data_IF_241183935354
#
_entry.id   IF_241183935354
#
_cell.length_a   1.000
_cell.length_b   1.000
_cell.length_c   1.000
_cell.angle_alpha   90.00
_cell.angle_beta   90.00
_cell.angle_gamma   90.00
#
_symmetry.space_group_name_H-M   'P 1'
#
loop_
_entity.id
_entity.type
_entity.pdbx_description
1 polymer ?
#
# COMPACT_ATOMS: atom_id res chain seq x y z
N UNK A 1 0.06 -15.42 28.77
CA UNK A 1 -0.14 -14.67 29.20
C UNK A 1 0.25 -13.20 28.20
N UNK A 2 1.09 -13.41 27.80
CA UNK A 2 1.57 -12.16 26.92
C UNK A 2 0.26 -11.36 26.09
N UNK A 3 -0.62 -12.13 25.52
CA UNK A 3 -1.78 -11.82 24.43
C UNK A 3 -3.09 -11.09 25.37
N UNK A 4 -3.35 -11.79 26.16
CA UNK A 4 -4.21 -11.64 27.46
C UNK A 4 -3.98 -9.50 27.91
N UNK A 5 -2.60 -9.30 28.05
CA UNK A 5 -1.94 -8.43 28.38
C UNK A 5 -2.52 -7.04 27.28
N UNK A 6 -1.98 -7.69 25.38
CA UNK A 6 -2.45 -6.74 24.83
C UNK A 6 -3.97 -6.34 24.36
N UNK A 7 -4.54 -7.27 25.04
CA UNK A 7 -6.21 -6.88 24.54
C UNK A 7 -6.38 -6.25 25.63
N UNK A 8 -6.12 -6.11 26.95
CA UNK A 8 -6.45 -5.30 28.25
C UNK A 8 -5.97 -3.94 28.06
N UNK A 9 -4.35 -4.23 27.15
CA UNK A 9 -3.62 -2.83 27.29
C UNK A 9 -4.58 -1.63 26.06
N UNK A 10 -5.11 -2.41 24.94
CA UNK A 10 -5.51 -1.99 23.84
C UNK A 10 -7.08 -1.69 24.59
N UNK A 11 -7.45 -2.26 25.31
CA UNK A 11 -9.28 -1.58 26.16
C UNK A 11 -8.62 -1.00 26.98
N UNK A 12 -7.59 -0.59 28.08
CA UNK A 12 -7.57 0.38 28.75
C UNK A 12 -7.05 1.40 27.63
N UNK A 13 -6.18 1.90 26.80
CA UNK A 13 -5.71 2.32 25.60
C UNK A 13 -7.62 3.43 25.47
N UNK A 14 -8.26 2.39 25.06
CA UNK A 14 -9.30 2.93 24.37
C UNK A 14 -10.20 4.00 25.44
N UNK A 15 -10.16 2.93 26.44
CA UNK A 15 -10.95 3.74 27.88
C UNK A 15 -9.86 4.85 28.70
N UNK A 16 -8.73 5.19 28.26
CA UNK A 16 -7.62 6.25 28.22
C UNK A 16 -7.76 7.29 27.50
N UNK A 17 -8.35 7.00 26.25
CA UNK A 17 -8.20 8.04 25.52
C UNK A 17 -9.66 8.50 25.61
N UNK A 18 -10.96 7.61 25.44
CA UNK A 18 -11.61 8.28 26.23
C UNK A 18 -11.79 9.30 27.45
N UNK A 19 -11.05 9.43 28.26
CA UNK A 19 -10.79 10.09 29.91
C UNK A 19 -10.21 11.40 29.54
N UNK A 20 -9.10 11.16 28.72
CA UNK A 20 -7.85 11.89 28.13
C UNK A 20 -8.17 13.45 27.17
N UNK A 21 -9.94 13.24 26.48
CA UNK A 21 -10.21 14.25 25.48
C UNK A 21 -10.54 15.72 26.03
N UNK A 22 -9.69 15.98 27.24
CA UNK A 22 -9.62 17.40 27.28
C UNK A 22 -8.54 17.96 27.41
N UNK A 23 -7.18 17.38 27.25
CA UNK A 23 -6.35 18.17 27.69
C UNK A 23 -4.90 17.46 26.85
N UNK A 24 -4.79 16.53 26.36
CA UNK A 24 -3.14 16.21 25.54
C UNK A 24 -3.21 15.03 24.36
N UNK A 25 -3.54 15.93 23.22
CA UNK A 25 -3.74 15.18 21.72
C UNK A 25 -2.45 14.63 21.32
N UNK A 26 -1.49 14.85 21.36
CA UNK A 26 0.17 14.37 20.98
C UNK A 26 0.01 13.64 21.94
N UNK A 27 0.02 13.16 23.67
CA UNK A 27 0.17 11.66 23.77
C UNK A 27 -1.09 10.55 23.36
N UNK A 28 -2.18 11.00 22.99
CA UNK A 28 -2.52 10.01 22.66
C UNK A 28 -2.92 9.05 21.13
N UNK A 29 -1.72 10.32 20.05
CA UNK A 29 -1.47 10.15 18.80
C UNK A 29 -0.50 9.06 19.52
N UNK A 30 0.93 9.23 19.90
CA UNK A 30 2.08 8.68 19.64
C UNK A 30 1.10 7.02 20.45
N UNK A 31 0.89 7.11 21.82
CA UNK A 31 -0.09 5.69 22.42
C UNK A 31 -0.45 4.80 20.95
N UNK A 32 -1.21 5.86 20.26
CA UNK A 32 -2.09 5.19 18.96
C UNK A 32 -0.75 4.48 18.07
N UNK A 33 0.13 5.21 17.93
CA UNK A 33 1.48 4.45 16.78
C UNK A 33 2.01 3.50 17.20
N UNK A 34 2.04 3.35 18.67
CA UNK A 34 2.93 2.54 19.33
C UNK A 34 2.14 1.17 19.73
N UNK A 35 0.69 1.48 19.91
CA UNK A 35 -0.52 -0.27 19.35
C UNK A 35 -0.26 -0.09 18.07
N UNK A 36 -0.40 0.46 17.15
CA UNK A 36 -0.65 0.39 15.55
C UNK A 36 0.87 -0.88 15.31
N UNK A 37 1.78 -0.54 15.63
CA UNK A 37 3.16 -0.83 15.91
C UNK A 37 2.87 -2.83 15.77
N UNK A 38 2.37 -2.78 17.28
CA UNK A 38 2.27 -3.93 17.67
C UNK A 38 0.82 -4.77 16.87
N UNK A 39 0.89 -4.39 15.58
CA UNK A 39 -0.41 -5.71 14.79
C UNK A 39 0.52 -6.40 13.75
N UNK A 40 1.04 -6.49 13.63
CA UNK A 40 2.11 -7.41 12.83
C UNK A 40 2.48 -8.21 13.39
N UNK A 41 2.57 -8.79 14.43
CA UNK A 41 2.68 -9.85 16.06
C UNK A 41 1.30 -10.47 15.97
N UNK A 42 0.26 -10.64 15.05
CA UNK A 42 -0.74 -10.90 15.53
C UNK A 42 -0.62 -12.78 15.21
N UNK A 43 -1.51 -12.97 16.68
CA UNK A 43 -1.66 -14.41 16.99
C UNK A 43 -2.79 -15.39 15.80
N UNK A 44 -1.84 -16.90 15.27
CA UNK A 44 -2.84 -17.46 14.51
C UNK A 44 -4.47 -17.77 15.07
N UNK A 45 -4.60 -17.47 16.57
CA UNK A 45 -5.72 -17.84 17.12
C UNK A 45 -7.01 -16.40 16.43
N UNK A 46 -7.90 -17.23 15.94
CA UNK A 46 -8.78 -16.51 14.91
C UNK A 46 -9.92 -15.38 16.16
N UNK A 47 -10.03 -15.72 17.24
CA UNK A 47 -10.42 -14.95 18.51
C UNK A 47 -9.80 -14.07 19.24
N UNK A 48 -8.61 -14.10 19.51
CA UNK A 48 -7.74 -13.71 19.47
C UNK A 48 -7.08 -12.34 18.57
N UNK A 49 -7.37 -12.53 17.42
CA UNK A 49 -7.11 -11.71 16.29
C UNK A 49 -8.35 -10.96 16.39
N UNK A 50 -10.05 -11.52 15.88
CA UNK A 50 -11.30 -10.69 16.09
C UNK A 50 -11.14 -9.51 17.09
N UNK A 51 -10.47 -10.13 18.51
CA UNK A 51 -11.09 -9.05 19.50
C UNK A 51 -9.80 -7.79 19.32
N UNK A 52 -8.58 -8.00 18.94
CA UNK A 52 -8.10 -7.04 18.55
C UNK A 52 -7.69 -6.27 16.70
N UNK A 53 -8.94 -6.91 16.07
CA UNK A 53 -10.12 -6.00 15.44
C UNK A 53 -10.98 -5.11 15.56
N UNK A 54 -11.86 -5.41 16.67
CA UNK A 54 -12.54 -4.60 17.26
C UNK A 54 -12.04 -3.39 17.51
N UNK A 55 -10.75 -3.82 18.89
CA UNK A 55 -10.37 -2.79 19.30
C UNK A 55 -9.26 -1.66 18.66
N UNK A 56 -8.65 -2.13 17.48
CA UNK A 56 -8.33 -1.24 16.59
C UNK A 56 -9.01 0.03 15.98
N UNK A 57 -10.37 -0.62 15.76
CA UNK A 57 -11.44 0.08 15.18
C UNK A 57 -11.66 1.06 15.92
N UNK A 58 -12.19 0.54 17.18
CA UNK A 58 -12.19 2.29 18.16
C UNK A 58 -11.29 2.93 18.47
N UNK A 59 -9.68 2.46 18.47
CA UNK A 59 -9.15 3.56 18.42
C UNK A 59 -9.14 3.98 17.27
N UNK A 60 -8.94 3.80 15.66
CA UNK A 60 -9.10 4.37 14.84
C UNK A 60 -10.55 5.41 15.15
N UNK A 61 -10.84 4.81 15.40
CA UNK A 61 -12.32 5.85 15.40
C UNK A 61 -12.39 7.00 16.18
N UNK A 62 -12.08 6.99 17.35
CA UNK A 62 -11.63 8.03 18.39
C UNK A 62 -10.57 8.56 18.13
N UNK A 63 -9.44 8.08 17.25
CA UNK A 63 -8.69 9.63 17.05
C UNK A 63 -9.02 10.14 15.72
N UNK A 64 -9.99 10.13 15.01
CA UNK A 64 -10.83 10.43 13.95
C UNK A 64 -11.40 11.68 14.21
N UNK A 65 -12.00 11.37 15.51
CA UNK A 65 -12.97 12.69 16.18
C UNK A 65 -11.72 13.88 17.05
N UNK A 66 -10.18 13.12 17.21
CA UNK A 66 -9.81 14.04 18.56
C UNK A 66 -8.58 14.61 17.34
N UNK A 67 -8.61 14.60 16.41
CA UNK A 67 -7.59 15.18 15.11
C UNK A 67 -7.98 16.29 14.52
N UNK A 68 -7.74 17.72 14.46
CA UNK A 68 -7.67 18.74 13.67
C UNK A 68 -6.21 19.24 13.65
N UNK A 69 -5.16 18.31 14.07
CA UNK A 69 -3.80 18.95 13.85
C UNK A 69 -2.73 18.35 12.65
N UNK A 70 -2.16 19.24 12.17
CA UNK A 70 -1.42 18.16 10.71
C UNK A 70 -0.67 17.81 11.64
N UNK A 71 -0.36 16.47 10.61
CA UNK A 71 0.42 15.04 10.80
C UNK A 71 1.99 15.41 10.76
N UNK A 72 3.26 15.22 11.94
CA UNK A 72 4.07 15.55 11.49
C UNK A 72 5.02 14.76 11.11
N UNK A 73 6.34 14.83 10.83
CA UNK A 73 7.12 14.02 9.96
C UNK A 73 7.53 12.45 11.19
N UNK A 74 7.20 12.40 12.37
CA UNK A 74 7.70 11.19 13.02
C UNK A 74 6.39 9.99 12.90
N UNK A 75 5.24 11.11 12.89
CA UNK A 75 4.06 10.16 12.64
C UNK A 75 4.30 10.03 11.30
N UNK A 76 4.14 10.40 10.09
CA UNK A 76 4.51 9.60 8.96
C UNK A 76 5.17 8.45 8.69
N UNK A 77 6.10 8.94 9.55
CA UNK A 77 7.43 7.62 9.24
C UNK A 77 6.78 6.09 10.02
N UNK A 78 5.88 6.42 11.50
CA UNK A 78 5.50 5.61 11.96
C UNK A 78 4.08 4.44 10.79
N UNK A 79 3.16 5.89 10.41
CA UNK A 79 2.59 5.45 9.61
C UNK A 79 2.46 4.74 8.25
N UNK A 80 3.89 5.33 7.70
CA UNK A 80 4.05 4.44 6.74
C UNK A 80 4.52 2.88 7.54
N UNK A 81 5.51 2.58 8.14
CA UNK A 81 5.66 1.34 8.82
C UNK A 81 4.80 0.08 9.41
N UNK A 82 3.47 1.33 9.51
CA UNK A 82 2.72 0.77 10.07
C UNK A 82 1.75 -0.36 8.41
N UNK A 83 1.73 0.73 7.62
CA UNK A 83 0.97 0.10 6.25
C UNK A 83 1.71 -0.63 5.35
N UNK A 84 3.27 -0.60 5.67
CA UNK A 84 3.86 -1.32 5.24
C UNK A 84 4.13 -2.94 5.40
N UNK A 85 3.60 -3.02 6.95
CA UNK A 85 3.32 -4.14 7.51
C UNK A 85 1.80 -4.43 7.50
N UNK A 86 0.82 -3.74 7.29
CA UNK A 86 -0.54 -4.20 7.19
C UNK A 86 -0.55 -4.89 5.64
N UNK A 87 0.22 -4.21 4.38
CA UNK A 87 0.37 -4.99 3.56
C UNK A 87 0.97 -6.02 3.41
N UNK A 88 2.35 -5.96 3.85
CA UNK A 88 2.98 -7.63 3.84
C UNK A 88 1.93 -8.67 4.49
N UNK A 89 1.39 -8.86 5.38
CA UNK A 89 0.74 -9.55 6.34
C UNK A 89 -1.00 -10.06 5.56
N UNK A 90 -0.88 -8.97 4.04
CA UNK A 90 -2.53 -8.95 3.81
C UNK A 90 -3.88 -8.35 4.63
N UNK A 91 -3.26 -7.21 5.60
CA UNK A 91 -4.42 -7.10 6.06
C UNK A 91 -5.15 -5.82 5.22
N UNK A 92 -5.75 -5.79 4.41
CA UNK A 92 -6.44 -4.97 3.25
C UNK A 92 -7.56 -4.33 3.96
N UNK A 93 -7.98 -5.31 4.65
CA UNK A 93 -9.19 -4.85 5.26
C UNK A 93 -9.31 -3.90 6.11
N UNK A 94 -8.19 -3.54 6.87
CA UNK A 94 -8.00 -2.50 8.09
C UNK A 94 -7.66 -1.31 7.06
N UNK A 95 -6.51 -1.60 6.08
CA UNK A 95 -6.62 -0.28 5.42
C UNK A 95 -7.76 0.24 4.67
N UNK A 96 -8.49 -0.51 4.31
CA UNK A 96 -9.87 0.36 3.90
C UNK A 96 -10.46 0.89 5.03
N UNK A 97 -10.51 0.28 6.05
CA UNK A 97 -10.95 0.85 7.22
C UNK A 97 -10.34 2.36 7.18
N UNK A 98 -8.57 2.41 7.37
CA UNK A 98 -8.07 3.39 7.61
C UNK A 98 -8.58 4.61 6.11
N UNK A 99 -8.76 4.14 5.05
CA UNK A 99 -8.90 5.27 4.38
C UNK A 99 -10.05 5.77 3.98
N UNK A 100 -11.13 4.82 4.84
CA UNK A 100 -12.26 5.68 4.81
C UNK A 100 -12.70 6.80 6.33
N UNK A 101 -11.51 7.05 6.74
CA UNK A 101 -11.50 8.27 8.09
C UNK A 101 -10.61 9.30 7.26
N UNK A 102 -11.14 10.51 7.79
CA UNK A 102 -10.82 11.58 7.53
C UNK A 102 -9.25 11.95 7.95
N UNK A 103 -9.07 11.67 8.95
CA UNK A 103 -7.66 12.08 9.53
C UNK A 103 -6.59 11.66 9.51
N UNK A 104 -6.86 10.18 8.54
CA UNK A 104 -5.87 9.12 7.96
C UNK A 104 -5.83 9.59 6.16
N UNK A 105 -6.51 10.49 5.84
CA UNK A 105 -6.41 11.45 4.43
C UNK A 105 -5.40 11.79 3.92
N UNK A 106 -4.73 12.35 5.01
CA UNK A 106 -3.68 13.25 4.90
C UNK A 106 -2.06 12.69 4.70
N UNK A 107 -2.06 11.22 5.57
CA UNK A 107 -1.02 10.27 5.23
C UNK A 107 -0.81 9.52 4.25
N UNK A 108 -2.25 9.48 3.49
CA UNK A 108 -2.37 8.68 2.20
C UNK A 108 -1.53 9.05 1.29
N UNK A 109 -1.91 10.45 1.10
CA UNK A 109 -1.71 11.82 0.14
C UNK A 109 -0.38 12.04 -0.57
N UNK A 110 0.73 11.05 0.11
CA UNK A 110 2.02 11.05 0.07
C UNK A 110 2.73 10.45 -0.60
N UNK A 111 3.85 11.09 -1.03
CA UNK A 111 4.53 9.97 -2.61
C UNK A 111 5.15 8.88 -1.80
N UNK A 112 5.66 8.64 -0.36
CA UNK A 112 6.48 7.72 0.45
C UNK A 112 5.70 6.52 -0.12
N UNK A 113 4.61 6.35 0.16
CA UNK A 113 3.34 5.58 0.36
C UNK A 113 2.87 5.14 -0.91
N UNK A 114 2.88 5.70 -1.67
CA UNK A 114 2.96 5.03 -3.36
C UNK A 114 4.09 4.08 -3.60
N UNK A 115 5.37 4.49 -3.28
CA UNK A 115 6.47 3.62 -3.66
C UNK A 115 6.53 2.17 -2.55
N UNK A 116 6.07 2.34 -1.25
CA UNK A 116 6.15 1.53 -0.40
C UNK A 116 5.11 0.09 -1.20
N UNK A 117 3.85 0.68 -1.43
CA UNK A 117 2.64 0.02 -2.64
C UNK A 117 3.51 -0.96 -3.72
N UNK A 118 4.00 0.29 -4.54
CA UNK A 118 4.21 -0.30 -5.67
C UNK A 118 5.24 -1.17 -5.82
N UNK A 119 6.50 -1.40 -4.60
CA UNK A 119 7.99 -1.97 -4.36
C UNK A 119 6.58 -3.55 -3.77
N UNK A 120 5.84 -3.66 -2.64
CA UNK A 120 5.35 -4.80 -2.27
C UNK A 120 4.17 -5.68 -3.87
N UNK A 121 3.66 -4.42 -4.43
CA UNK A 121 2.94 -5.00 -5.15
C UNK A 121 3.86 -5.93 -6.67
N UNK A 122 5.13 -5.12 -6.35
CA UNK A 122 5.93 -5.93 -7.13
C UNK A 122 6.69 -7.18 -6.74
N UNK A 123 7.00 -6.82 -5.48
CA UNK A 123 7.96 -8.10 -4.94
C UNK A 123 7.29 -9.80 -4.58
N UNK A 124 6.16 -9.54 -4.45
CA UNK A 124 5.38 -10.32 -4.29
C UNK A 124 4.59 -10.72 -5.63
N UNK A 125 4.34 -12.13 -5.94
CA UNK A 125 4.33 -12.72 -7.23
C UNK A 125 2.66 -13.02 -6.83
N UNK A 126 1.76 -12.27 -5.97
CA UNK A 126 0.56 -12.21 -5.33
C UNK A 126 -0.31 -11.58 -5.93
N UNK A 127 -0.73 -11.96 -7.53
CA UNK A 127 -1.84 -10.55 -8.29
C UNK A 127 -2.67 -10.62 -7.56
N UNK A 128 -3.16 -11.04 -6.56
CA UNK A 128 -4.98 -11.02 -5.87
C UNK A 128 -4.39 -9.63 -4.83
N UNK A 129 -3.34 -9.77 -4.51
CA UNK A 129 -2.97 -8.54 -3.68
C UNK A 129 -2.61 -7.07 -4.43
N UNK A 130 -2.34 -7.07 -5.39
CA UNK A 130 -2.18 -6.11 -6.70
C UNK A 130 -3.33 -5.43 -6.73
N UNK A 131 -4.37 -6.41 -7.04
CA UNK A 131 -5.72 -6.07 -7.90
C UNK A 131 -6.44 -5.41 -6.33
N UNK A 132 -6.55 -5.83 -5.31
CA UNK A 132 -7.26 -5.58 -3.75
C UNK A 132 -6.47 -4.09 -3.62
N UNK A 133 -4.99 -3.87 -3.50
CA UNK A 133 -4.46 -2.51 -3.70
C UNK A 133 -4.98 -1.69 -4.21
N UNK A 134 -4.70 -1.30 -6.00
CA UNK A 134 -5.44 -1.12 -6.66
C UNK A 134 -7.04 -0.50 -6.98
N UNK A 135 -7.88 -1.51 -5.95
CA UNK A 135 -9.51 -1.03 -5.96
C UNK A 135 -9.46 -0.65 -4.88
N UNK A 136 -8.75 -0.37 -3.84
CA UNK A 136 -8.79 0.62 -2.69
C UNK A 136 -7.73 1.80 -2.89
N UNK A 137 -6.73 2.23 -3.57
CA UNK A 137 -6.07 2.84 -4.02
C UNK A 137 -6.05 3.57 -5.49
N UNK A 138 -6.79 3.42 -6.36
CA UNK A 138 -6.48 3.65 -7.59
C UNK A 138 -5.59 4.89 -8.22
N UNK A 139 -5.57 5.72 -7.72
CA UNK A 139 -4.30 6.60 -7.89
C UNK A 139 -2.90 6.38 -8.01
N UNK A 140 -2.67 5.21 -7.31
CA UNK A 140 -1.75 4.61 -7.38
C UNK A 140 -0.63 4.22 -9.02
N UNK A 141 -1.80 3.58 -9.54
CA UNK A 141 -2.03 3.69 -11.42
C UNK A 141 -0.97 4.79 -11.89
N UNK A 142 -0.96 5.73 -11.56
CA UNK A 142 -0.17 7.27 -11.93
C UNK A 142 1.19 7.71 -11.54
N UNK A 143 1.56 6.66 -10.30
CA UNK A 143 2.16 7.56 -8.84
C UNK A 143 3.54 6.84 -9.85
N UNK A 144 4.49 7.66 -9.39
CA UNK A 144 6.12 7.34 -9.82
C UNK A 144 6.87 7.26 -8.51
N UNK A 145 7.94 6.61 -8.87
CA UNK A 145 9.14 6.72 -8.12
C UNK A 145 10.23 7.53 -8.34
N UNK A 146 11.09 7.68 -7.71
CA UNK A 146 12.39 8.61 -8.06
C UNK A 146 13.20 8.85 -8.89
N UNK A 147 12.67 7.66 -10.20
CA UNK A 147 13.17 7.28 -11.06
C UNK A 147 12.69 7.83 -12.46
N UNK A 148 11.32 8.22 -11.52
CA UNK A 148 10.01 8.29 -12.90
C UNK A 148 9.29 7.61 -13.45
N UNK A 149 9.45 6.14 -13.26
CA UNK A 149 8.59 4.68 -13.47
C UNK A 149 7.35 4.67 -12.30
N UNK A 150 6.28 4.74 -13.21
CA UNK A 150 4.95 4.60 -12.67
C UNK A 150 4.89 2.76 -12.49
N UNK A 151 3.57 2.19 -11.97
CA UNK A 151 3.96 0.70 -11.61
C UNK A 151 4.28 0.29 -12.46
N UNK A 152 3.51 -0.03 -13.88
CA UNK A 152 3.78 -0.58 -15.43
C UNK A 152 5.49 -0.55 -15.67
N UNK A 153 6.10 0.86 -15.73
CA UNK A 153 7.52 1.09 -16.09
C UNK A 153 8.43 -0.23 -14.94
N UNK A 154 7.88 0.48 -13.96
CA UNK A 154 8.73 -0.33 -12.74
C UNK A 154 8.66 -1.82 -13.06
N UNK A 155 7.57 -2.33 -12.56
CA UNK A 155 7.52 -4.00 -13.37
C UNK A 155 8.06 -4.41 -14.54
N UNK A 156 8.12 -3.60 -15.16
CA UNK A 156 8.96 -3.94 -16.63
C UNK A 156 10.34 -4.08 -16.73
N UNK A 157 10.37 -3.04 -15.81
CA UNK A 157 12.27 -3.20 -15.37
C UNK A 157 12.83 -3.76 -14.30
N UNK A 158 12.30 -4.41 -13.30
CA UNK A 158 12.68 -5.56 -12.63
C UNK A 158 12.34 -6.82 -12.97
N UNK A 159 13.14 -7.36 -14.08
CA UNK A 159 12.80 -8.51 -14.03
C UNK A 159 12.96 -9.82 -13.21
N UNK A 160 11.80 -9.79 -12.69
CA UNK A 160 11.53 -11.93 -11.79
C UNK A 160 10.45 -12.28 -12.08
N UNK A 161 9.78 -13.04 -12.46
CA UNK A 161 8.96 -14.19 -12.93
C UNK A 161 7.36 -13.54 -13.81
N UNK A 162 6.56 -14.39 -13.85
CA UNK A 162 5.45 -14.16 -14.30
C UNK A 162 4.83 -13.03 -14.44
N UNK A 163 5.34 -12.00 -14.92
CA UNK A 163 4.33 -10.56 -14.66
C UNK A 163 3.19 -10.10 -16.06
N UNK A 164 3.13 -10.71 -16.91
CA UNK A 164 2.31 -10.59 -18.11
C UNK A 164 0.40 -10.32 -17.37
N UNK A 165 0.32 -10.81 -16.43
CA UNK A 165 -1.04 -10.69 -15.58
C UNK A 165 -1.22 -9.22 -15.52
N UNK A 166 -0.05 -9.13 -14.45
CA UNK A 166 -0.40 -7.98 -13.60
C UNK A 166 -0.08 -6.66 -14.93
N UNK A 167 0.61 -6.71 -15.46
CA UNK A 167 0.41 -5.43 -16.51
C UNK A 167 -0.48 -5.92 -17.25
N UNK A 168 -1.24 -6.97 -17.78
CA UNK A 168 -2.14 -6.64 -18.53
C UNK A 168 -3.40 -5.94 -17.40
N UNK A 169 -3.32 -6.25 -15.89
CA UNK A 169 -4.26 -5.52 -14.99
C UNK A 169 -4.06 -4.08 -15.40
N UNK A 170 -2.84 -3.74 -15.23
CA UNK A 170 -2.51 -2.53 -14.85
C UNK A 170 -2.80 -1.43 -16.42
N UNK A 171 -2.81 -2.23 -17.68
CA UNK A 171 -3.07 -1.93 -18.52
C UNK A 171 -4.60 -1.47 -18.90
N UNK A 172 -5.61 -2.81 -18.23
CA UNK A 172 -6.97 -2.61 -17.85
C UNK A 172 -7.61 -1.45 -16.98
N UNK A 173 -6.65 -1.05 -16.21
CA UNK A 173 -7.23 -0.08 -15.03
C UNK A 173 -6.84 1.76 -15.29
N UNK A 174 -5.98 1.60 -17.07
CA UNK A 174 -5.65 2.79 -17.34
C UNK A 174 -3.87 3.09 -17.53
N UNK A 175 -3.42 2.50 -17.21
CA UNK A 175 -1.84 3.07 -17.31
C UNK A 175 -1.93 3.74 -18.47
N UNK A 176 -0.85 5.01 -18.41
CA UNK A 176 -0.37 5.32 -19.56
C UNK A 176 0.70 4.99 -20.40
N UNK A 177 0.71 4.20 -21.47
CA UNK A 177 1.48 3.28 -21.98
C UNK A 177 2.75 4.36 -23.14
N UNK A 178 2.67 5.69 -22.74
CA UNK A 178 3.34 6.76 -23.63
C UNK A 178 3.86 7.51 -22.81
N UNK A 179 3.51 7.37 -20.85
CA UNK A 179 4.47 7.99 -19.95
C UNK A 179 6.47 7.34 -20.66
N UNK A 180 6.89 8.44 -19.72
CA UNK A 180 8.60 8.35 -19.40
C UNK A 180 9.04 8.65 -18.41
N UNK A 181 10.00 7.82 -18.07
CA UNK A 181 10.55 7.39 -16.99
C UNK A 181 11.66 8.97 -17.08
N UNK A 182 12.45 9.40 -16.20
CA UNK A 182 13.65 10.26 -16.19
C UNK A 182 14.38 9.93 -17.01
N UNK A 183 14.95 9.01 -17.64
CA UNK A 183 15.64 8.00 -19.16
C UNK A 183 15.35 8.20 -20.18
N UNK A 184 13.78 8.91 -20.28
CA UNK A 184 13.20 8.62 -21.69
C UNK A 184 12.29 7.66 -21.61
N UNK A 185 12.31 6.52 -21.22
CA UNK A 185 12.06 5.24 -21.71
C UNK A 185 10.65 5.04 -21.39
N UNK A 186 9.29 4.98 -21.81
CA UNK A 186 8.06 4.46 -21.73
C UNK A 186 7.92 2.80 -21.82
N UNK A 187 6.48 2.09 -22.12
CA UNK A 187 6.40 1.37 -21.25
C UNK A 187 7.01 0.01 -22.77
N UNK A 188 7.27 0.48 -23.92
CA UNK A 188 7.54 -0.09 -25.00
C UNK A 188 8.83 0.06 -25.50
N UNK A 189 9.29 0.98 -25.00
CA UNK A 189 10.93 1.24 -24.71
C UNK A 189 11.31 -0.08 -23.75
N UNK A 190 11.10 0.23 -22.94
CA UNK A 190 11.66 -0.99 -21.70
C UNK A 190 11.46 -2.49 -21.89
N UNK A 191 10.65 -2.44 -22.14
CA UNK A 191 10.05 -3.95 -23.20
C UNK A 191 10.73 -4.35 -24.33
N UNK A 192 11.48 -4.00 -25.02
CA UNK A 192 12.83 -4.05 -26.16
C UNK A 192 13.67 -4.27 -25.57
N UNK A 193 14.34 -4.11 -24.00
CA UNK A 193 15.39 -4.20 -23.55
C UNK A 193 15.53 -5.91 -23.75
N UNK A 194 16.59 -6.09 -24.11
CA UNK A 194 17.46 -7.52 -24.34
C UNK A 194 16.96 -8.54 -23.30
N UNK A 195 16.81 -8.32 -21.55
CA UNK A 195 16.08 -8.66 -20.37
C UNK A 195 14.85 -8.69 -20.45
N UNK A 196 13.76 -8.12 -21.56
CA UNK A 196 12.29 -8.42 -21.90
C UNK A 196 11.87 -9.07 -22.86
N UNK A 197 12.90 -9.77 -23.42
CA UNK A 197 12.30 -10.76 -24.60
C UNK A 197 11.22 -11.61 -24.58
N UNK A 198 11.86 -12.43 -23.31
CA UNK A 198 10.66 -13.27 -22.81
C UNK A 198 9.38 -12.71 -22.49
N UNK A 199 9.08 -11.97 -21.71
CA UNK A 199 7.81 -11.27 -20.74
C UNK A 199 6.96 -10.56 -22.77
N UNK A 200 7.73 -9.46 -23.53
CA UNK A 200 7.53 -9.20 -24.98
C UNK A 200 7.23 -10.33 -25.56
N UNK A 201 7.79 -11.11 -25.90
CA UNK A 201 6.90 -12.64 -26.34
C UNK A 201 5.83 -13.37 -25.63
N UNK A 202 6.02 -13.27 -24.33
CA UNK A 202 4.82 -13.71 -23.65
C UNK A 202 3.28 -12.78 -23.76
N UNK A 203 3.91 -11.16 -24.16
CA UNK A 203 2.89 -10.19 -24.12
C UNK A 203 2.01 -10.73 -25.70
N UNK A 204 2.85 -10.40 -26.45
CA UNK A 204 1.98 -11.03 -27.70
C UNK A 204 0.90 -12.07 -27.98
N UNK A 205 1.79 -13.45 -26.98
CA UNK A 205 1.21 -14.55 -27.28
C UNK A 205 -0.03 -14.27 -26.55
N UNK A 206 -0.47 -13.52 -25.83
CA UNK A 206 -1.30 -13.60 -25.00
C UNK A 206 -2.25 -12.09 -25.56
N UNK A 207 -1.74 -11.68 -26.83
CA UNK A 207 -2.90 -10.07 -27.31
C UNK A 207 -2.28 -9.27 -26.27
N UNK A 208 -1.70 -9.04 -25.51
CA UNK A 208 -2.04 -7.97 -24.03
C UNK A 208 -1.67 -6.86 -24.90
N UNK A 209 -0.66 -6.57 -25.65
CA UNK A 209 -0.51 -5.56 -26.74
C UNK A 209 -0.29 -6.01 -27.94
N UNK A 210 -0.46 -5.55 -29.13
CA UNK A 210 -0.11 -5.03 -30.30
C UNK A 210 0.56 -5.49 -31.13
N UNK A 211 0.77 -6.15 -31.53
CA UNK A 211 2.03 -6.27 -32.46
C UNK A 211 1.73 -4.61 -33.69
N UNK A 212 2.36 -3.80 -33.40
CA UNK A 212 2.63 -2.66 -34.19
C UNK A 212 3.72 -2.92 -34.93
N UNK A 213 3.90 -3.77 -35.87
CA UNK A 213 5.01 -3.82 -36.82
C UNK A 213 5.09 -3.19 -37.40
N UNK A 214 5.93 -1.66 -37.32
CA UNK A 214 6.77 -1.01 -37.71
C UNK A 214 7.96 -1.09 -37.91
N UNK A 215 8.66 -2.37 -38.53
CA UNK A 215 9.82 -2.64 -39.70
C UNK A 215 9.87 -1.71 -40.34
N UNK A 216 10.52 -0.20 -39.94
CA UNK A 216 11.16 0.38 -41.09
C UNK A 216 12.49 -0.29 -41.02
N UNK A 217 13.04 -0.98 -42.11
CA UNK A 217 14.05 -1.41 -42.97
C UNK A 217 15.10 -0.35 -42.55
#
# INVERSE_FOLDING_TARGET
>A
MKYYRAIVDLFLFAIQCRKQAYNDDYNIRKIMFELLQLIPEINNDVFIQTAQWEILKIIIDECNTISNQPVNEYERYDFQRILKNLVKKQRLDIIRYIDQCDAFKEFFKQVNYSRECIDIMTNKKERKLIKQLLEIFPHLISEVDNDGNDPLLYICLKVYGCRHRIIEHLIKMGSDLKRRNIQGQNFMAVLQLPRNRKLLKTLYEKEIIKNDIQYVN
#
